data_IF_673881677004
#
_entry.id   IF_673881677004
#
_cell.length_a   1.000
_cell.length_b   1.000
_cell.length_c   1.000
_cell.angle_alpha   90.00
_cell.angle_beta   90.00
_cell.angle_gamma   90.00
#
_symmetry.space_group_name_H-M   'P 1'
#
loop_
_entity.id
_entity.type
_entity.pdbx_description
1 polymer ?
#
# COMPACT_ATOMS: atom_id res chain seq x y z
N UNK A 1 5.85 -55.69 17.07
CA UNK A 1 4.59 -55.14 16.46
C UNK A 1 4.41 -53.84 17.15
N UNK A 2 4.17 -53.80 18.86
CA UNK A 2 3.74 -52.94 19.41
C UNK A 2 4.76 -51.27 19.63
N UNK A 3 5.77 -51.53 19.40
CA UNK A 3 6.62 -50.46 19.50
C UNK A 3 6.53 -49.48 18.20
N UNK A 4 6.64 -50.33 16.86
CA UNK A 4 6.72 -49.88 15.73
C UNK A 4 5.54 -49.10 15.53
N UNK A 5 4.39 -49.44 15.84
CA UNK A 5 2.98 -49.04 15.46
C UNK A 5 2.64 -47.37 17.04
N UNK A 6 3.64 -47.71 17.54
CA UNK A 6 3.82 -46.22 18.53
C UNK A 6 4.61 -45.25 18.00
N UNK A 7 5.46 -45.54 17.54
CA UNK A 7 6.81 -44.85 16.63
C UNK A 7 6.55 -44.08 15.30
N UNK A 8 5.01 -45.17 14.44
CA UNK A 8 3.93 -44.41 13.31
C UNK A 8 3.45 -43.50 13.93
N UNK A 9 2.47 -43.17 14.98
CA UNK A 9 1.75 -42.59 15.50
C UNK A 9 2.33 -41.31 16.20
N UNK A 10 3.44 -41.52 16.58
CA UNK A 10 4.02 -40.28 17.27
C UNK A 10 4.71 -39.23 16.13
N UNK A 11 5.16 -39.80 14.76
CA UNK A 11 5.49 -39.62 13.75
C UNK A 11 4.46 -38.53 12.80
N UNK A 12 3.27 -39.34 12.95
CA UNK A 12 1.95 -38.95 12.05
C UNK A 12 1.11 -37.92 13.43
N UNK A 13 1.45 -37.51 14.34
CA UNK A 13 0.93 -36.30 15.44
C UNK A 13 2.20 -35.64 15.36
N UNK A 14 3.15 -35.64 15.41
CA UNK A 14 4.83 -34.60 15.14
C UNK A 14 4.36 -33.83 13.67
N UNK A 15 3.89 -34.47 12.75
CA UNK A 15 3.81 -34.19 10.96
C UNK A 15 2.56 -33.33 11.17
N UNK A 16 1.45 -34.12 11.93
CA UNK A 16 0.12 -33.00 11.80
C UNK A 16 0.43 -32.00 12.77
N UNK A 17 0.79 -31.45 13.82
CA UNK A 17 1.14 -30.47 14.46
C UNK A 17 1.93 -29.60 13.56
N UNK A 18 2.92 -29.91 12.76
CA UNK A 18 3.67 -28.84 11.90
C UNK A 18 2.84 -28.00 11.04
N UNK A 19 1.59 -28.75 10.24
CA UNK A 19 0.66 -28.26 9.14
C UNK A 19 0.37 -27.16 9.96
N UNK A 20 -0.45 -27.28 11.28
CA UNK A 20 -1.21 -26.36 11.75
C UNK A 20 -0.78 -24.69 12.47
N UNK A 21 0.94 -25.01 12.47
CA UNK A 21 1.40 -23.69 12.63
C UNK A 21 2.20 -23.10 11.45
N UNK A 22 1.24 -23.22 10.09
CA UNK A 22 1.82 -22.51 9.02
C UNK A 22 0.24 -21.62 9.31
N UNK A 23 0.50 -20.65 10.37
CA UNK A 23 -0.43 -19.70 10.28
C UNK A 23 -0.10 -18.49 9.31
N UNK A 24 -1.12 -18.81 7.96
CA UNK A 24 -0.86 -17.92 6.73
C UNK A 24 -1.15 -16.29 7.30
N UNK A 25 0.04 -15.52 7.54
CA UNK A 25 0.43 -14.19 7.86
C UNK A 25 -0.24 -13.61 6.74
N UNK A 26 -1.04 -13.22 7.44
CA UNK A 26 -2.04 -12.26 5.95
C UNK A 26 -1.48 -11.05 5.67
N UNK A 27 -1.08 -10.97 4.26
CA UNK A 27 -0.53 -9.96 3.34
C UNK A 27 -1.18 -8.66 4.17
N UNK A 28 -0.63 -7.65 4.62
CA UNK A 28 -0.33 -6.54 5.20
C UNK A 28 -0.66 -5.59 4.06
N UNK A 29 -1.04 -4.86 3.58
CA UNK A 29 -1.39 -3.74 2.22
C UNK A 29 -2.54 -2.82 2.82
N UNK A 30 -1.61 -1.50 2.45
CA UNK A 30 -2.17 -0.70 1.97
C UNK A 30 -2.49 0.18 0.44
N UNK A 31 -3.54 0.51 0.16
CA UNK A 31 -3.76 1.28 -0.94
C UNK A 31 -4.36 2.75 -1.19
N UNK A 32 -4.42 3.42 -1.71
CA UNK A 32 -4.46 4.94 -1.62
C UNK A 32 -4.78 5.47 -2.98
N UNK A 33 -5.13 6.82 -3.39
CA UNK A 33 -5.52 7.24 -4.44
C UNK A 33 -6.51 8.30 -5.22
N UNK A 34 -6.05 8.97 -5.22
CA UNK A 34 -6.87 10.56 -5.86
C UNK A 34 -7.00 10.74 -7.35
N UNK A 35 -7.67 11.69 -8.06
CA UNK A 35 -8.16 11.74 -9.62
C UNK A 35 -8.88 13.54 -9.00
N UNK A 36 -7.99 14.21 -9.55
CA UNK A 36 -8.01 15.88 -9.29
C UNK A 36 -8.61 16.30 -10.77
N UNK A 37 -9.58 16.43 -11.18
CA UNK A 37 -9.94 17.48 -12.00
C UNK A 37 -11.12 18.57 -11.71
N UNK A 38 -10.98 19.78 -12.96
CA UNK A 38 -11.72 20.73 -12.06
C UNK A 38 -12.98 20.94 -12.64
N UNK A 39 -13.49 21.05 -11.00
CA UNK A 39 -15.07 20.59 -10.68
C UNK A 39 -15.58 18.60 -10.71
N UNK A 40 -14.73 18.10 -10.41
CA UNK A 40 -15.23 16.33 -10.27
C UNK A 40 -13.58 15.85 -9.33
N UNK A 41 -14.02 15.55 -8.28
CA UNK A 41 -12.79 14.89 -7.75
C UNK A 41 -13.00 12.91 -6.90
N UNK A 42 -12.27 12.63 -6.98
CA UNK A 42 -12.38 11.04 -6.34
C UNK A 42 -11.15 11.11 -5.57
N UNK A 43 -11.79 10.00 -4.38
CA UNK A 43 -10.76 9.42 -3.76
C UNK A 43 -10.69 8.58 -2.58
N UNK A 44 -9.97 7.53 -3.01
CA UNK A 44 -10.19 6.42 -2.24
C UNK A 44 -8.90 5.99 -1.51
N UNK A 45 -9.64 4.66 -0.96
CA UNK A 45 -8.48 4.36 0.54
C UNK A 45 -8.90 3.02 0.88
N UNK A 46 -7.81 1.81 0.20
CA UNK A 46 -8.05 0.56 1.43
C UNK A 46 -6.99 -0.01 1.84
N UNK A 47 -7.29 -1.39 2.75
CA UNK A 47 -6.33 -2.17 3.34
C UNK A 47 -7.04 -3.23 3.73
N UNK A 48 -5.33 -3.80 4.01
CA UNK A 48 -5.53 -5.67 4.20
C UNK A 48 -4.91 -5.44 5.63
N UNK A 49 -5.30 -6.49 6.46
CA UNK A 49 -4.51 -6.53 8.00
C UNK A 49 -5.28 -7.26 9.27
N UNK A 50 -5.09 -7.38 10.41
CA UNK A 50 -5.21 -7.91 11.28
C UNK A 50 -6.01 -6.22 12.03
N UNK A 51 -5.18 -5.50 11.79
CA UNK A 51 -5.69 -3.83 12.27
C UNK A 51 -5.74 -3.32 10.32
N UNK A 52 -6.76 -2.82 9.93
CA UNK A 52 -7.49 -2.18 8.92
C UNK A 52 -7.70 -0.91 8.99
N UNK A 53 -8.02 0.25 8.63
CA UNK A 53 -7.89 1.71 8.46
C UNK A 53 -8.00 2.13 7.20
N UNK A 54 -8.93 2.56 6.51
CA UNK A 54 -9.39 3.52 4.80
C UNK A 54 -9.82 4.21 5.21
N UNK A 55 -9.67 5.45 5.26
CA UNK A 55 -10.86 7.08 4.84
C UNK A 55 -9.89 7.28 3.71
N UNK A 56 -11.17 8.05 2.88
CA UNK A 56 -11.17 9.24 1.74
C UNK A 56 -12.03 9.91 1.92
N UNK A 57 -11.25 11.53 1.66
CA UNK A 57 -12.50 12.84 1.38
C UNK A 57 -12.14 13.35 0.04
N UNK A 58 -13.15 13.40 -0.73
CA UNK A 58 -13.07 14.33 -2.15
C UNK A 58 -14.17 15.41 -1.63
N UNK A 59 -13.55 16.75 -2.00
CA UNK A 59 -14.64 17.75 -2.51
C UNK A 59 -14.72 18.54 -3.55
N UNK A 60 -15.55 19.63 -3.76
CA UNK A 60 -15.39 20.32 -4.83
C UNK A 60 -15.90 21.47 -4.28
N UNK A 61 -15.21 23.07 -3.86
CA UNK A 61 -16.31 23.67 -3.23
C UNK A 61 -15.13 25.04 -4.01
N UNK A 62 -15.75 26.26 -4.41
CA UNK A 62 -15.45 27.53 -4.68
C UNK A 62 -14.03 27.34 -5.55
N UNK A 63 -14.49 26.52 -6.97
CA UNK A 63 -13.01 26.54 -7.44
C UNK A 63 -11.87 26.07 -7.18
N UNK A 64 -12.34 25.49 -5.68
CA UNK A 64 -10.98 24.71 -5.67
C UNK A 64 -11.45 23.05 -4.60
N UNK A 65 -10.55 22.26 -5.83
CA UNK A 65 -10.84 20.30 -5.51
C UNK A 65 -9.85 19.98 -4.95
N UNK A 66 -10.44 19.05 -4.00
CA UNK A 66 -9.53 18.31 -3.01
C UNK A 66 -9.78 17.11 -2.51
N UNK A 67 -9.06 16.22 -2.74
CA UNK A 67 -8.94 14.60 -3.01
C UNK A 67 -8.20 14.10 -1.65
N UNK A 68 -8.08 12.86 -0.82
CA UNK A 68 -7.38 12.99 0.04
C UNK A 68 -7.65 11.25 -0.05
N UNK A 69 -6.69 9.94 0.21
CA UNK A 69 -6.96 9.08 0.98
C UNK A 69 -5.75 8.38 1.67
N UNK A 70 -5.71 8.09 2.71
CA UNK A 70 -5.14 7.26 3.80
C UNK A 70 -5.80 6.06 3.79
N UNK A 71 -4.82 5.00 4.13
CA UNK A 71 -4.96 3.39 4.31
C UNK A 71 -3.85 3.17 5.08
N UNK A 72 -4.41 2.68 6.47
CA UNK A 72 -3.12 1.51 7.20
C UNK A 72 -3.75 0.04 7.44
N UNK A 73 -2.82 -0.82 7.17
CA UNK A 73 -3.08 -2.35 7.30
C UNK A 73 -2.00 -2.63 7.60
N UNK A 74 -1.77 -3.25 8.83
CA UNK A 74 -1.49 -3.59 9.92
C UNK A 74 -1.68 -5.29 10.99
N UNK A 75 -0.71 -5.85 10.94
CA UNK A 75 -1.01 -7.44 11.78
C UNK A 75 0.84 -7.85 11.98
N UNK A 76 0.93 -9.44 11.98
CA UNK A 76 1.94 -9.76 12.26
C UNK A 76 2.96 -9.87 11.42
N UNK A 77 2.53 -9.74 10.34
CA UNK A 77 3.75 -9.58 9.28
C UNK A 77 4.48 -8.44 9.12
N UNK A 78 3.57 -7.33 9.47
CA UNK A 78 4.08 -5.82 9.38
C UNK A 78 3.23 -4.88 9.16
N UNK A 79 3.61 -3.24 9.15
CA UNK A 79 2.77 -2.07 9.10
C UNK A 79 2.57 -1.74 7.33
N UNK A 80 1.48 -1.69 6.53
CA UNK A 80 1.37 -1.04 5.50
C UNK A 80 0.65 0.27 5.53
N UNK A 81 1.52 1.13 4.84
CA UNK A 81 0.43 2.48 4.60
C UNK A 81 0.49 3.41 4.20
N UNK A 82 -0.38 3.62 3.36
CA UNK A 82 -0.42 4.47 1.82
C UNK A 82 -1.12 5.98 2.08
N UNK A 83 -0.77 7.28 2.17
CA UNK A 83 -1.37 8.45 1.97
C UNK A 83 -1.00 9.38 0.89
N UNK A 84 -2.09 9.64 0.33
CA UNK A 84 -2.19 10.21 -1.19
C UNK A 84 -3.06 11.35 -0.62
N UNK A 85 -2.82 12.89 -1.34
CA UNK A 85 -3.34 14.10 -1.52
C UNK A 85 -3.38 14.60 -2.65
N UNK A 86 -4.48 15.10 -3.11
CA UNK A 86 -4.28 16.03 -4.23
C UNK A 86 -5.24 17.24 -4.07
N UNK A 87 -4.77 18.16 -4.60
CA UNK A 87 -5.79 19.77 -4.87
C UNK A 87 -5.63 19.88 -6.24
N UNK A 88 -6.52 20.71 -6.70
CA UNK A 88 -6.77 21.55 -8.15
C UNK A 88 -7.62 22.88 -7.61
N UNK A 89 -6.76 24.20 -8.17
CA UNK A 89 -7.69 25.05 -8.05
C UNK A 89 -7.07 26.28 -9.65
N UNK A 90 -7.86 27.51 -9.65
CA UNK A 90 -7.47 27.82 -11.56
C UNK A 90 -6.81 26.81 -12.40
N UNK A 91 -5.73 27.15 -13.09
CA UNK A 91 -4.88 26.36 -14.38
C UNK A 91 -4.58 25.29 -13.33
N UNK A 92 -3.91 25.56 -11.86
CA UNK A 92 -3.00 24.24 -11.50
C UNK A 92 -3.90 23.12 -10.87
N UNK A 93 -2.86 21.75 -10.90
CA UNK A 93 -3.18 20.64 -10.14
C UNK A 93 -1.86 20.18 -9.63
N UNK A 94 -1.92 19.75 -8.81
CA UNK A 94 -0.95 18.99 -7.84
C UNK A 94 -1.64 17.52 -7.02
N UNK A 95 -0.52 16.89 -7.04
CA UNK A 95 -1.39 15.66 -6.32
C UNK A 95 0.04 14.94 -5.97
N UNK A 96 0.08 13.94 -4.86
CA UNK A 96 1.52 13.42 -4.05
C UNK A 96 0.83 12.06 -3.19
N UNK A 97 1.49 11.04 -3.61
CA UNK A 97 1.72 9.88 -3.13
C UNK A 97 2.82 9.60 -1.87
N UNK A 98 2.44 9.03 -0.88
CA UNK A 98 3.80 8.13 -0.27
C UNK A 98 2.92 6.96 0.60
N UNK A 99 3.82 5.69 0.67
CA UNK A 99 3.78 4.86 0.89
C UNK A 99 4.98 4.10 1.56
N UNK A 100 4.36 3.83 2.77
CA UNK A 100 5.40 3.11 3.83
C UNK A 100 5.00 1.68 4.04
N UNK A 101 5.73 0.47 4.26
CA UNK A 101 5.74 -0.89 4.62
C UNK A 101 6.73 -1.17 5.56
N UNK A 102 6.86 -1.97 6.70
CA UNK A 102 7.80 -1.96 7.40
C UNK A 102 7.12 -3.65 7.57
N UNK A 103 7.86 -4.99 7.68
CA UNK A 103 7.70 -5.95 7.99
C UNK A 103 9.00 -7.18 8.22
N UNK A 104 8.59 -8.19 8.72
CA UNK A 104 9.81 -8.89 9.38
C UNK A 104 10.75 -9.10 7.96
N UNK A 105 10.19 -8.94 6.70
CA UNK A 105 11.21 -9.49 5.41
C UNK A 105 11.70 -7.88 5.30
N UNK A 106 11.28 -6.92 5.89
CA UNK A 106 12.19 -5.77 5.15
C UNK A 106 11.05 -4.25 5.52
N UNK A 107 11.67 -3.06 4.61
CA UNK A 107 10.91 -1.99 4.75
C UNK A 107 11.18 -1.72 3.32
N UNK A 108 9.82 -0.71 3.16
CA UNK A 108 9.58 -0.41 1.31
C UNK A 108 9.29 1.14 1.95
N UNK A 109 9.78 2.10 1.20
CA UNK A 109 9.16 3.10 0.95
C UNK A 109 9.53 3.74 -0.67
N UNK A 110 7.53 4.39 -0.95
CA UNK A 110 8.05 5.02 -2.45
C UNK A 110 7.28 6.19 -1.98
N UNK A 111 7.49 7.02 -2.37
CA UNK A 111 6.49 8.27 -3.18
C UNK A 111 6.82 9.24 -4.12
N UNK A 112 5.89 9.74 -4.78
CA UNK A 112 5.84 10.35 -6.29
C UNK A 112 5.11 11.69 -5.94
N UNK A 113 4.83 12.40 -6.81
CA UNK A 113 4.20 13.51 -7.02
C UNK A 113 3.79 14.29 -8.14
N UNK A 114 3.06 14.96 -8.52
CA UNK A 114 2.58 15.71 -10.65
C UNK A 114 2.28 16.64 -9.83
N UNK A 115 2.77 18.05 -10.54
CA UNK A 115 2.38 19.26 -10.52
C UNK A 115 1.95 19.34 -12.24
N UNK A 116 0.46 19.98 -13.08
CA UNK A 116 0.28 20.22 -13.99
C UNK A 116 -0.86 21.28 -13.70
N UNK A 117 -0.48 21.92 -15.35
CA UNK A 117 -1.20 23.35 -15.58
C UNK A 117 -1.28 23.25 -17.09
N UNK A 118 -2.47 23.88 -17.16
CA UNK A 118 -2.95 24.58 -18.51
C UNK A 118 -3.58 23.56 -18.90
N UNK A 119 -5.31 24.39 -20.27
CA UNK A 119 -5.44 23.60 -20.53
C UNK A 119 -6.85 22.44 -20.04
N UNK A 120 -5.76 21.72 -19.24
CA UNK A 120 -6.95 20.43 -18.41
C UNK A 120 -5.46 19.91 -17.15
N UNK A 121 -6.32 20.76 -15.67
CA UNK A 121 -5.53 20.72 -15.11
C UNK A 121 -5.57 19.11 -14.10
N UNK A 122 -5.98 18.16 -14.74
CA UNK A 122 -6.18 17.26 -14.11
C UNK A 122 -5.16 16.14 -13.59
N UNK A 123 -5.11 15.80 -12.12
CA UNK A 123 -4.07 15.11 -11.44
C UNK A 123 -4.59 14.00 -11.33
N UNK A 124 -3.61 12.86 -11.67
CA UNK A 124 -3.71 11.30 -10.67
C UNK A 124 -2.56 11.09 -9.99
N UNK A 125 -2.80 10.68 -8.74
CA UNK A 125 -1.52 10.10 -7.71
C UNK A 125 -2.48 9.18 -6.88
N UNK A 126 -1.68 7.79 -6.78
CA UNK A 126 -1.71 6.80 -5.74
C UNK A 126 -1.08 5.76 -5.81
N UNK A 127 -0.89 4.81 -5.14
CA UNK A 127 -0.43 3.45 -5.04
C UNK A 127 -0.28 2.33 -4.07
N UNK A 128 -0.30 1.67 -4.39
CA UNK A 128 -0.01 0.36 -3.06
C UNK A 128 1.01 0.06 -2.67
N UNK A 129 1.12 -0.43 -1.29
CA UNK A 129 2.16 -1.23 -0.81
C UNK A 129 1.61 -2.63 -0.04
N UNK A 130 2.78 -3.39 0.37
CA UNK A 130 2.59 -4.58 1.35
C UNK A 130 3.17 -5.57 1.21
N UNK A 131 3.09 -6.70 1.86
CA UNK A 131 4.16 -7.90 2.77
C UNK A 131 3.55 -9.18 1.59
N UNK A 132 4.73 -9.66 1.01
CA UNK A 132 3.87 -10.76 0.02
C UNK A 132 3.89 -12.43 0.73
N UNK A 133 3.57 -13.46 0.26
CA UNK A 133 3.85 -14.33 1.10
C UNK A 133 5.31 -14.73 1.49
N UNK A 134 5.72 -14.99 1.98
CA UNK A 134 7.59 -15.18 2.58
C UNK A 134 7.86 -13.71 3.61
N UNK A 135 7.56 -12.79 3.34
CA UNK A 135 7.90 -11.65 4.17
C UNK A 135 8.74 -10.47 3.33
N UNK A 136 8.42 -10.74 2.09
CA UNK A 136 8.88 -9.64 1.37
C UNK A 136 7.96 -8.48 1.00
N UNK A 137 8.66 -7.32 1.21
CA UNK A 137 8.13 -6.11 1.00
C UNK A 137 8.18 -5.47 -0.34
N UNK A 138 6.72 -4.54 -0.43
CA UNK A 138 6.68 -4.32 -2.09
C UNK A 138 5.81 -2.57 -1.75
N UNK A 139 5.82 -2.27 -3.15
CA UNK A 139 5.01 -0.67 -3.13
C UNK A 139 5.52 0.06 -4.49
N UNK A 140 4.81 0.73 -4.63
CA UNK A 140 4.89 1.42 -6.61
C UNK A 140 3.86 2.63 -5.76
N UNK A 141 4.23 3.75 -5.86
CA UNK A 141 3.65 5.15 -6.46
C UNK A 141 3.27 5.04 -7.72
N UNK A 142 2.09 5.93 -8.23
CA UNK A 142 2.50 6.50 -9.48
C UNK A 142 1.49 7.77 -9.44
N UNK A 143 1.71 8.51 -10.33
CA UNK A 143 1.48 10.14 -10.77
C UNK A 143 1.45 10.30 -11.89
N UNK A 144 0.39 11.39 -12.75
CA UNK A 144 0.12 11.96 -13.82
C UNK A 144 -0.71 12.81 -14.42
N UNK A 145 -0.44 13.55 -14.51
CA UNK A 145 -1.47 14.51 -15.13
C UNK A 145 -1.45 15.11 -16.39
N UNK A 146 -2.54 16.10 -16.93
CA UNK A 146 -2.92 15.75 -18.13
C UNK A 146 -2.83 17.25 -18.78
N UNK A 147 -2.17 18.26 -18.22
CA UNK A 147 -1.85 19.23 -18.82
C UNK A 147 -0.87 19.86 -19.74
N UNK A 148 -0.63 20.79 -20.28
CA UNK A 148 0.26 20.58 -21.03
C UNK A 148 1.41 21.48 -20.65
N UNK A 149 1.80 21.43 -19.29
CA UNK A 149 2.82 21.49 -18.29
C UNK A 149 2.90 20.96 -17.42
N UNK A 150 2.88 19.69 -17.55
CA UNK A 150 2.99 18.47 -16.56
C UNK A 150 4.28 17.99 -16.17
N UNK A 151 4.78 18.07 -14.56
CA UNK A 151 5.83 17.91 -14.25
C UNK A 151 5.50 16.52 -12.84
N UNK A 152 6.57 15.36 -13.34
CA UNK A 152 5.76 13.93 -12.44
C UNK A 152 7.39 13.50 -12.24
N UNK A 153 7.69 13.28 -10.67
CA UNK A 153 8.22 12.35 -10.51
C UNK A 153 8.42 11.21 -9.24
N UNK A 154 8.92 10.14 -9.37
CA UNK A 154 8.85 9.40 -8.66
C UNK A 154 10.07 8.86 -7.30
N UNK A 155 10.32 8.31 -6.67
CA UNK A 155 11.36 7.62 -5.42
C UNK A 155 10.83 6.70 -5.03
N UNK A 156 11.63 5.44 -4.68
CA UNK A 156 11.04 4.22 -4.10
C UNK A 156 12.96 3.74 -3.50
N UNK A 157 12.58 2.76 -2.01
CA UNK A 157 13.61 2.42 -1.61
C UNK A 157 13.34 1.29 -1.16
N UNK A 158 13.69 0.14 -1.10
CA UNK A 158 13.43 -0.88 -0.71
C UNK A 158 14.92 -1.64 0.19
N UNK A 159 14.48 -2.54 1.29
CA UNK A 159 15.75 -3.33 1.89
C UNK A 159 15.15 -4.77 2.04
N UNK A 160 14.83 -5.65 1.51
CA UNK A 160 14.67 -6.86 2.23
C UNK A 160 15.68 -7.61 3.04
N UNK A 161 15.05 -7.69 4.22
CA UNK A 161 16.03 -8.46 4.62
C UNK A 161 15.77 -10.15 4.80
N UNK A 162 17.36 -11.01 4.41
CA UNK A 162 17.12 -12.23 4.93
C UNK A 162 16.82 -12.85 6.13
N UNK A 163 16.03 -13.84 5.79
CA UNK A 163 15.38 -14.43 7.25
C UNK A 163 17.07 -15.21 7.77
N UNK A 164 17.54 -14.70 9.17
CA UNK A 164 18.27 -15.53 10.03
C UNK A 164 17.73 -17.11 10.00
N UNK A 165 18.13 -18.27 9.17
CA UNK A 165 18.31 -19.46 9.63
C UNK A 165 18.83 -19.93 10.95
N UNK A 166 17.96 -19.80 11.76
CA UNK A 166 18.35 -20.54 13.05
C UNK A 166 17.94 -21.72 13.22
#
# INVERSE_FOLDING_TARGET
MKRIFKTILAMLVVASASAVLASSASAQSAGSWVDVSRGRVGAGANANGLFKFGKSRSSSRNGVDFGHGFAVGAGPGGIALSNTVGVGGGPLGAAHNVQLNVGRGGAHISHGGVVSQGGNRRVISGGQTGTLPGGRVFGQSTSTGFGNRTRAYSKSRTRNFIPFRR
#
